data_IF_516585193132
#
_entry.id   IF_516585193132
#
_cell.length_a   1.000
_cell.length_b   1.000
_cell.length_c   1.000
_cell.angle_alpha   90.00
_cell.angle_beta   90.00
_cell.angle_gamma   90.00
#
_symmetry.space_group_name_H-M   'P 1'
#
loop_
_entity.id
_entity.type
_entity.pdbx_description
1 polymer ?
#
# COMPACT_ATOMS: atom_id res chain seq x y z
N UNK A 1 -24.27 28.35 -1.95
CA UNK A 1 -23.38 27.47 -1.15
C UNK A 1 -23.18 27.27 -2.03
N UNK A 2 -20.77 26.70 -1.46
CA UNK A 2 -20.27 25.90 -2.21
C UNK A 2 -20.80 24.48 -2.15
N UNK A 3 -21.35 23.57 -2.89
CA UNK A 3 -21.45 22.12 -3.07
C UNK A 3 -20.51 21.07 -2.23
N UNK A 4 -20.97 20.22 -1.15
CA UNK A 4 -20.19 19.44 -0.28
C UNK A 4 -19.97 18.22 -0.86
N UNK A 5 -18.65 18.27 -1.72
CA UNK A 5 -17.86 16.78 -1.75
C UNK A 5 -18.37 15.74 -1.37
N UNK A 6 -18.90 14.79 -1.50
CA UNK A 6 -18.76 13.45 -0.62
C UNK A 6 -17.82 12.00 -0.63
N UNK A 7 -17.15 11.88 -0.47
CA UNK A 7 -16.35 10.52 -0.55
C UNK A 7 -16.88 10.03 0.65
N UNK A 8 -16.84 8.73 0.05
CA UNK A 8 -17.51 7.67 0.45
C UNK A 8 -16.47 6.38 1.01
N UNK A 9 -15.80 5.81 1.78
CA UNK A 9 -14.66 5.45 2.33
C UNK A 9 -13.36 6.38 3.05
N UNK A 10 -13.35 5.81 4.12
CA UNK A 10 -11.90 6.69 4.70
C UNK A 10 -10.90 5.80 5.17
N UNK A 11 -10.78 4.88 3.99
CA UNK A 11 -9.29 3.70 3.82
C UNK A 11 -8.10 5.12 3.44
N UNK A 12 -7.00 4.91 3.23
CA UNK A 12 -6.08 5.49 2.19
C UNK A 12 -6.47 6.22 1.19
N UNK A 13 -7.60 5.59 0.20
CA UNK A 13 -7.39 6.45 -1.09
C UNK A 13 -8.36 7.60 -1.06
N UNK A 14 -9.30 7.39 -0.18
CA UNK A 14 -10.61 7.58 -0.01
C UNK A 14 -9.97 9.27 0.84
N UNK A 15 -9.01 9.40 2.08
CA UNK A 15 -8.33 9.92 2.59
C UNK A 15 -7.32 11.09 1.54
N UNK A 16 -6.83 10.46 1.08
CA UNK A 16 -5.64 11.21 -0.04
C UNK A 16 -6.69 11.88 -0.90
N UNK A 17 -7.69 10.84 -1.25
CA UNK A 17 -8.88 11.83 -2.07
C UNK A 17 -8.85 13.28 -1.75
N UNK A 18 -9.48 12.98 -0.52
CA UNK A 18 -10.42 14.37 0.46
C UNK A 18 -9.09 14.81 0.41
N UNK A 19 -7.97 14.91 0.88
CA UNK A 19 -6.52 15.91 1.38
C UNK A 19 -6.49 16.61 -0.55
N UNK A 20 -6.35 15.81 -1.64
CA UNK A 20 -6.22 16.50 -3.07
C UNK A 20 -7.17 17.86 -2.88
N UNK A 21 -8.46 17.07 -2.80
CA UNK A 21 -10.10 18.01 -2.86
C UNK A 21 -9.77 19.51 -1.76
N UNK A 22 -9.12 19.22 -1.14
CA UNK A 22 -9.35 20.06 0.24
C UNK A 22 -7.78 21.33 -0.21
N UNK A 23 -7.04 20.72 -1.08
CA UNK A 23 -5.54 21.56 -1.61
C UNK A 23 -6.32 22.22 -2.42
N UNK A 24 -7.36 21.91 -3.17
CA UNK A 24 -8.29 22.66 -4.08
C UNK A 24 -9.62 23.81 -3.95
N UNK A 25 -9.43 23.69 -2.75
CA UNK A 25 -10.07 24.54 -2.07
C UNK A 25 -11.75 24.43 -1.60
N UNK A 26 -11.89 22.82 -2.29
CA UNK A 26 -13.28 22.26 -2.31
C UNK A 26 -13.82 21.78 -0.75
N UNK A 27 -15.11 22.01 -0.38
CA UNK A 27 -15.74 21.45 0.97
C UNK A 27 -16.07 20.35 0.84
N UNK A 28 -15.31 19.33 1.67
CA UNK A 28 -15.31 17.34 1.69
C UNK A 28 -16.31 17.31 3.00
N UNK A 29 -16.87 16.22 2.64
CA UNK A 29 -16.98 15.33 3.50
C UNK A 29 -17.09 13.80 3.71
N UNK A 30 -16.77 13.05 4.44
CA UNK A 30 -16.41 12.03 4.38
C UNK A 30 -17.01 10.52 5.01
N UNK A 31 -17.65 9.99 4.69
CA UNK A 31 -18.26 8.71 5.09
C UNK A 31 -17.38 7.66 5.29
N UNK A 32 -17.38 7.10 6.62
CA UNK A 32 -16.82 5.86 7.03
C UNK A 32 -17.16 5.36 8.26
N UNK A 33 -17.79 3.97 8.81
CA UNK A 33 -17.64 3.17 10.37
C UNK A 33 -16.48 3.67 11.04
N UNK A 34 -15.04 3.72 10.71
CA UNK A 34 -14.26 4.02 11.72
C UNK A 34 -12.93 4.63 10.93
N UNK A 35 -13.52 5.77 10.41
CA UNK A 35 -12.05 6.71 9.34
C UNK A 35 -10.99 6.85 9.96
N UNK A 36 -9.70 6.25 9.63
CA UNK A 36 -8.29 5.53 10.02
C UNK A 36 -8.46 5.21 11.03
N UNK A 37 -9.38 4.37 12.26
CA UNK A 37 -9.06 3.63 13.41
C UNK A 37 -8.80 2.20 12.96
N UNK A 38 -9.20 1.24 13.19
CA UNK A 38 -8.92 0.09 13.81
C UNK A 38 -9.87 -0.72 13.24
N UNK A 39 -10.46 -1.06 11.91
CA UNK A 39 -11.68 -1.20 11.23
C UNK A 39 -11.36 -2.60 10.40
N UNK A 40 -12.35 -2.84 9.61
CA UNK A 40 -12.32 -3.77 8.72
C UNK A 40 -11.08 -3.63 7.27
N UNK A 41 -10.74 -2.39 7.42
CA UNK A 41 -10.34 -1.80 5.83
C UNK A 41 -8.73 -2.22 5.51
N UNK A 42 -8.48 -2.71 4.82
CA UNK A 42 -7.30 -3.12 3.88
C UNK A 42 -5.76 -2.21 4.67
N UNK A 43 -5.98 -0.33 4.53
CA UNK A 43 -4.81 0.35 5.20
C UNK A 43 -4.57 0.26 6.06
N UNK A 44 -5.54 -0.14 7.08
CA UNK A 44 -4.73 0.19 8.61
C UNK A 44 -3.69 -1.48 9.03
N UNK A 45 -4.05 -2.44 7.83
CA UNK A 45 -2.87 -3.76 7.96
C UNK A 45 -2.05 -3.70 7.17
N UNK A 46 -1.84 -2.47 6.17
CA UNK A 46 -0.70 -3.03 5.05
C UNK A 46 0.68 -2.72 5.31
N UNK A 47 1.70 -3.40 5.21
CA UNK A 47 2.99 -3.06 5.22
C UNK A 47 3.14 -1.99 5.02
N UNK A 48 3.26 -1.17 3.91
CA UNK A 48 3.41 0.13 3.84
C UNK A 48 4.25 0.39 2.71
N UNK A 49 4.85 -0.35 2.25
CA UNK A 49 5.98 -0.14 1.17
C UNK A 49 5.54 0.72 0.00
N UNK A 50 6.76 1.51 -0.78
CA UNK A 50 6.62 2.42 -2.03
C UNK A 50 7.25 1.87 -2.71
N UNK A 51 7.00 0.59 -3.19
CA UNK A 51 8.52 -0.37 -3.86
C UNK A 51 7.44 -0.98 -5.16
N UNK A 52 7.81 0.45 -6.13
CA UNK A 52 7.60 0.11 -7.32
C UNK A 52 8.59 -1.42 -8.33
N UNK A 53 9.68 -1.28 -7.46
CA UNK A 53 10.71 -2.17 -8.46
C UNK A 53 10.31 -3.35 -7.44
N UNK A 54 10.50 -3.57 -6.14
CA UNK A 54 10.30 -4.52 -5.74
C UNK A 54 9.26 -5.66 -5.31
N UNK A 55 8.40 -4.84 -5.71
CA UNK A 55 6.95 -5.49 -5.56
C UNK A 55 6.12 -5.96 -7.28
N UNK A 56 7.07 -5.05 -7.93
CA UNK A 56 6.34 -5.68 -9.62
C UNK A 56 6.48 -7.24 -9.41
N UNK A 57 5.55 -7.46 -10.77
CA UNK A 57 5.58 -8.79 -10.97
C UNK A 57 5.47 -8.86 -12.70
N UNK A 58 5.81 -10.18 -13.17
CA UNK A 58 6.08 -10.41 -14.34
C UNK A 58 4.13 -10.35 -14.78
N UNK A 59 4.43 -9.71 -15.96
CA UNK A 59 2.88 -9.47 -16.91
C UNK A 59 1.93 -8.39 -15.96
N UNK A 60 2.51 -7.79 -15.46
CA UNK A 60 1.82 -7.11 -14.65
C UNK A 60 1.73 -4.86 -15.43
N UNK A 61 2.13 -5.47 -16.87
CA UNK A 61 2.95 -4.13 -17.41
C UNK A 61 2.17 -2.97 -17.08
N UNK A 62 0.63 -3.18 -17.28
CA UNK A 62 -0.31 -2.39 -17.38
C UNK A 62 -0.37 -1.43 -15.82
N UNK A 63 0.06 -2.44 -14.76
CA UNK A 63 -0.05 -1.80 -13.61
C UNK A 63 1.73 -0.82 -13.42
N UNK A 64 2.27 -1.06 -13.25
CA UNK A 64 3.89 -0.92 -13.78
C UNK A 64 4.21 1.07 -13.78
N UNK A 65 3.56 1.04 -14.86
CA UNK A 65 3.33 2.93 -14.84
C UNK A 65 2.64 3.45 -13.40
N UNK A 66 1.38 3.27 -13.35
CA UNK A 66 0.81 3.73 -12.13
C UNK A 66 1.57 3.71 -11.24
N UNK A 67 2.68 2.51 -10.84
CA UNK A 67 3.25 2.39 -9.75
C UNK A 67 4.76 2.95 -9.70
N UNK A 68 5.00 3.24 -10.65
CA UNK A 68 5.99 4.43 -10.72
C UNK A 68 5.30 5.76 -10.19
N UNK A 69 4.42 6.02 -11.04
CA UNK A 69 4.06 7.43 -11.28
C UNK A 69 3.65 8.25 -9.88
N UNK A 70 2.98 6.90 -9.05
CA UNK A 70 2.50 7.24 -7.81
C UNK A 70 3.70 7.31 -7.05
N UNK A 71 4.67 6.64 -6.46
CA UNK A 71 5.84 6.54 -5.95
C UNK A 71 6.61 7.92 -6.24
N UNK A 72 6.99 8.23 -7.34
CA UNK A 72 7.17 9.95 -8.20
C UNK A 72 6.35 10.60 -7.13
N UNK A 73 5.07 10.88 -7.17
CA UNK A 73 4.23 11.61 -6.47
C UNK A 73 4.35 11.89 -4.83
N UNK A 74 4.91 10.92 -3.95
CA UNK A 74 5.39 10.50 -2.91
C UNK A 74 5.72 12.11 -2.26
N UNK A 75 6.55 12.61 -2.53
CA UNK A 75 7.47 13.70 -1.84
C UNK A 75 6.81 14.75 -2.01
N UNK A 76 6.12 14.94 -3.02
CA UNK A 76 5.03 16.37 -3.21
C UNK A 76 3.71 15.85 -2.02
N UNK A 77 3.48 14.87 -2.35
CA UNK A 77 2.11 14.68 -1.04
C UNK A 77 2.96 14.67 0.45
N UNK A 78 3.88 14.31 0.62
CA UNK A 78 4.79 14.13 1.92
C UNK A 78 5.17 15.49 2.35
N UNK A 79 5.70 16.52 1.16
CA UNK A 79 6.19 18.22 1.69
C UNK A 79 4.10 19.01 1.92
N UNK A 80 3.64 18.82 1.04
CA UNK A 80 2.09 19.26 1.33
C UNK A 80 1.39 18.87 2.48
N UNK A 81 1.61 17.59 2.64
CA UNK A 81 0.67 17.12 3.86
C UNK A 81 1.86 17.89 5.46
N UNK A 82 2.83 18.11 5.19
CA UNK A 82 3.64 18.69 6.19
C UNK A 82 3.78 19.88 6.41
N UNK A 83 3.17 20.42 5.82
CA UNK A 83 2.75 22.24 5.55
C UNK A 83 1.42 22.35 6.67
N UNK A 84 0.47 21.37 6.86
CA UNK A 84 -0.67 21.39 7.28
C UNK A 84 -0.84 20.73 8.88
N UNK A 85 0.47 19.53 9.14
CA UNK A 85 0.00 19.43 10.56
C UNK A 85 1.69 18.44 10.79
N UNK A 86 1.97 18.43 11.45
CA UNK A 86 3.55 17.91 12.65
C UNK A 86 3.07 16.23 12.82
N UNK A 87 2.18 15.80 12.30
CA UNK A 87 1.52 14.44 12.66
C UNK A 87 2.85 13.38 11.72
N UNK A 88 3.72 12.75 12.51
CA UNK A 88 4.75 12.05 11.75
C UNK A 88 3.47 11.19 10.75
N UNK A 89 4.14 10.82 9.58
CA UNK A 89 3.96 10.06 8.31
C UNK A 89 4.57 8.19 8.29
N UNK A 90 5.89 8.43 9.21
CA UNK A 90 6.67 6.94 8.57
C UNK A 90 7.12 7.48 7.33
N UNK A 91 7.17 8.32 6.40
CA UNK A 91 7.60 8.50 5.34
C UNK A 91 9.22 8.28 5.36
N UNK A 92 9.89 7.24 4.96
CA UNK A 92 11.09 7.28 4.68
C UNK A 92 11.65 6.72 3.61
N UNK A 93 13.00 7.05 3.06
CA UNK A 93 13.82 7.24 1.69
C UNK A 93 15.23 6.35 1.28
N UNK A 94 15.02 5.31 3.01
CA UNK A 94 17.02 4.55 3.11
C UNK A 94 16.64 3.96 2.12
N UNK A 95 15.73 3.54 1.18
CA UNK A 95 15.16 2.46 0.58
C UNK A 95 15.15 0.69 0.69
N UNK A 96 15.30 0.08 -0.27
CA UNK A 96 14.92 -1.18 0.13
C UNK A 96 15.88 -1.86 -0.49
N UNK A 97 16.47 -3.32 0.28
CA UNK A 97 17.29 -4.11 0.01
C UNK A 97 16.59 -5.72 -0.05
N UNK A 98 16.85 -6.22 -1.63
CA UNK A 98 16.24 -7.84 -1.64
C UNK A 98 17.10 -8.50 -1.42
N UNK A 99 17.02 -9.85 -0.70
CA UNK A 99 17.47 -10.55 -0.44
C UNK A 99 17.25 -11.71 -0.87
N UNK A 100 18.16 -12.69 -0.97
CA UNK A 100 18.59 -13.79 -1.37
C UNK A 100 18.65 -15.07 -0.52
N UNK A 101 17.93 -16.14 -0.13
CA UNK A 101 17.71 -16.86 1.27
C UNK A 101 19.33 -18.04 1.22
N UNK A 102 18.70 -18.67 -0.62
CA UNK A 102 19.70 -19.86 -1.14
C UNK A 102 20.17 -19.51 -2.14
N UNK A 103 20.58 -20.55 -3.15
CA UNK A 103 21.16 -20.40 -4.18
C UNK A 103 19.99 -20.24 -5.45
N UNK A 104 18.92 -20.69 -5.34
CA UNK A 104 17.83 -20.81 -6.12
C UNK A 104 17.21 -19.43 -6.02
N UNK A 105 16.76 -18.74 -4.53
CA UNK A 105 16.48 -17.33 -4.69
C UNK A 105 17.26 -16.95 -5.35
N UNK A 106 18.81 -16.87 -5.00
CA UNK A 106 19.63 -15.90 -6.04
C UNK A 106 19.23 -16.09 -6.92
N UNK A 107 19.25 -16.73 -7.70
CA UNK A 107 18.70 -17.20 -9.59
C UNK A 107 17.79 -16.86 -9.74
N UNK A 108 16.36 -16.57 -9.18
CA UNK A 108 15.24 -15.95 -9.19
C UNK A 108 15.84 -14.48 -9.12
N UNK A 109 16.35 -13.87 -8.16
CA UNK A 109 16.70 -12.17 -7.97
C UNK A 109 17.27 -11.71 -8.84
N UNK A 110 18.02 -12.35 -9.51
CA UNK A 110 18.74 -12.11 -11.26
C UNK A 110 17.76 -12.06 -11.84
N UNK A 111 17.02 -13.35 -12.19
CA UNK A 111 15.87 -12.95 -13.14
C UNK A 111 14.80 -11.65 -12.91
N UNK A 112 14.67 -11.43 -12.19
CA UNK A 112 13.66 -10.48 -11.51
C UNK A 112 14.45 -9.38 -11.73
N UNK A 113 15.86 -8.93 -11.30
CA UNK A 113 16.67 -7.90 -12.26
C UNK A 113 16.93 -7.59 -13.57
N UNK A 114 16.82 -8.69 -13.98
CA UNK A 114 16.73 -8.57 -16.08
C UNK A 114 15.64 -7.80 -16.10
N UNK A 115 14.30 -8.71 -15.57
CA UNK A 115 13.37 -7.71 -15.93
C UNK A 115 12.89 -6.59 -15.32
N UNK A 116 13.59 -6.08 -13.82
CA UNK A 116 13.66 -4.24 -14.08
C UNK A 116 14.37 -3.81 -14.69
N UNK A 117 15.35 -4.40 -15.48
CA UNK A 117 16.69 -3.92 -16.39
C UNK A 117 15.84 -3.28 -18.08
N UNK A 118 14.91 -4.10 -18.10
CA UNK A 118 13.84 -4.03 -19.70
C UNK A 118 13.01 -3.31 -19.06
N UNK A 119 12.82 -2.84 -18.24
CA UNK A 119 12.03 -1.88 -17.52
C UNK A 119 12.36 -0.50 -17.37
N UNK A 120 13.27 -0.60 -17.85
CA UNK A 120 14.55 1.19 -17.60
C UNK A 120 14.51 1.19 -16.53
N UNK A 121 14.41 -0.10 -15.46
CA UNK A 121 14.54 0.24 -14.07
C UNK A 121 16.00 -0.52 -13.37
N UNK A 122 16.52 0.29 -12.28
CA UNK A 122 17.54 -0.35 -11.66
C UNK A 122 17.49 -1.54 -10.68
N UNK A 123 17.67 -2.71 -10.16
CA UNK A 123 18.22 -2.72 -8.67
C UNK A 123 19.95 -3.27 -9.16
N UNK A 124 20.31 -2.57 -8.05
CA UNK A 124 21.96 -2.75 -8.08
C UNK A 124 22.41 -4.13 -7.77
N UNK A 125 22.55 -5.13 -8.30
CA UNK A 125 22.81 -6.29 -7.54
C UNK A 125 24.36 -5.84 -6.43
N UNK A 126 24.24 -6.49 -5.23
CA UNK A 126 25.68 -5.59 -4.23
C UNK A 126 26.22 -7.17 -3.79
N UNK A 127 27.44 -7.33 -3.54
CA UNK A 127 28.05 -8.44 -2.79
C UNK A 127 27.08 -8.56 -1.31
N UNK A 128 26.66 -9.71 -0.86
CA UNK A 128 26.25 -9.79 0.43
C UNK A 128 26.79 -9.20 1.65
N UNK A 129 28.26 -8.96 1.40
CA UNK A 129 29.89 -8.26 2.58
C UNK A 129 29.47 -6.94 2.44
N UNK A 130 28.32 -6.12 1.31
CA UNK A 130 28.15 -4.73 1.69
C UNK A 130 26.68 -4.66 1.72
N UNK A 131 25.85 -5.91 1.69
CA UNK A 131 24.65 -5.35 1.90
C UNK A 131 24.54 -5.63 3.64
N UNK A 132 25.59 -6.76 4.32
CA UNK A 132 25.80 -6.54 5.86
C UNK A 132 26.32 -5.44 5.88
N UNK A 133 27.35 -4.85 5.32
CA UNK A 133 28.14 -3.52 5.57
C UNK A 133 26.87 -2.14 5.88
N UNK A 134 26.00 -2.59 5.37
CA UNK A 134 24.68 -0.93 5.29
C UNK A 134 23.78 -1.83 6.36
N UNK A 135 23.13 -3.13 6.27
CA UNK A 135 22.39 -3.88 7.38
C UNK A 135 23.27 -5.15 8.26
N UNK A 136 23.91 -4.56 9.27
CA UNK A 136 24.32 -6.08 10.14
C UNK A 136 23.87 -6.88 11.07
N UNK A 137 22.46 -6.55 11.01
CA UNK A 137 21.58 -7.67 11.26
C UNK A 137 21.03 -8.45 9.81
N UNK A 138 21.38 -8.97 8.86
CA UNK A 138 21.07 -9.44 7.81
C UNK A 138 22.02 -11.10 8.57
N UNK A 139 21.49 -11.63 8.09
CA UNK A 139 22.28 -13.43 8.10
C UNK A 139 23.82 -13.86 6.88
N UNK A 140 24.39 -14.25 7.98
CA UNK A 140 25.71 -14.22 6.85
C UNK A 140 25.99 -14.43 6.18
N UNK A 141 24.83 -16.15 5.75
CA UNK A 141 25.02 -16.91 4.68
C UNK A 141 23.67 -16.94 3.40
N UNK A 142 23.49 -15.44 3.21
CA UNK A 142 22.77 -15.21 2.30
C UNK A 142 22.93 -15.47 0.72
N UNK A 143 22.73 -15.91 -0.40
CA UNK A 143 23.05 -16.09 -1.23
C UNK A 143 23.20 -14.93 -1.99
N UNK A 144 22.64 -14.20 -2.20
CA UNK A 144 22.33 -12.76 -2.97
C UNK A 144 21.87 -11.87 -2.52
N UNK A 145 22.42 -10.40 -2.86
CA UNK A 145 21.44 -9.23 -2.60
C UNK A 145 21.21 -8.48 -3.91
N UNK A 146 20.34 -7.27 -3.41
CA UNK A 146 20.57 -5.67 -4.44
C UNK A 146 19.52 -4.96 -3.70
N UNK A 147 20.28 -3.57 -3.95
CA UNK A 147 19.94 -2.47 -3.10
C UNK A 147 19.15 -1.77 -4.52
N UNK A 148 17.77 -1.15 -3.99
CA UNK A 148 17.33 -0.36 -4.84
C UNK A 148 16.44 1.11 -3.82
N UNK A 149 17.50 1.81 -4.45
CA UNK A 149 17.00 2.86 -3.75
C UNK A 149 16.03 4.13 -3.58
N UNK A 150 15.29 3.47 -5.00
CA UNK A 150 14.09 4.79 -5.51
C UNK A 150 12.74 3.69 -4.87
N UNK A 151 12.97 2.61 -4.00
CA UNK A 151 11.88 2.11 -3.28
C UNK A 151 11.80 2.57 -1.65
N UNK A 152 11.19 3.24 -1.44
CA UNK A 152 10.71 3.62 -0.50
C UNK A 152 9.44 3.54 0.57
N UNK A 153 8.95 3.89 1.86
CA UNK A 153 7.86 3.28 2.45
C UNK A 153 7.39 4.53 3.18
N UNK A 154 6.40 3.99 4.19
CA UNK A 154 5.57 5.03 5.08
C UNK A 154 5.15 4.00 5.71
N UNK A 155 4.62 4.38 7.30
CA UNK A 155 4.24 3.60 8.15
C UNK A 155 2.38 4.02 8.08
N UNK A 156 1.56 3.11 7.75
CA UNK A 156 -0.09 3.22 7.00
C UNK A 156 -1.10 3.44 8.34
N UNK A 157 -0.78 3.35 9.27
CA UNK A 157 -1.12 3.73 10.69
C UNK A 157 -1.01 5.20 10.60
N UNK A 158 0.38 5.85 10.66
CA UNK A 158 0.31 7.10 11.44
C UNK A 158 0.31 7.92 9.84
N UNK A 159 0.48 7.25 8.68
CA UNK A 159 0.10 7.89 7.71
C UNK A 159 -1.38 8.47 7.46
N UNK A 160 -2.35 7.62 7.65
CA UNK A 160 -3.86 7.93 7.68
C UNK A 160 -3.95 8.87 9.26
N UNK A 161 -3.18 8.60 9.87
CA UNK A 161 -3.61 9.90 11.34
C UNK A 161 -2.85 10.92 10.93
N UNK A 162 -1.98 11.74 10.08
CA UNK A 162 -1.26 12.43 9.57
C UNK A 162 -2.31 13.23 8.19
N UNK A 163 -2.79 12.44 7.81
CA UNK A 163 -4.07 12.88 7.01
C UNK A 163 -5.27 13.11 7.37
N UNK A 164 -5.63 12.07 8.80
CA UNK A 164 -7.21 12.77 9.38
C UNK A 164 -6.72 14.12 9.99
N UNK A 165 -5.37 14.27 11.07
CA UNK A 165 -5.21 15.60 11.88
C UNK A 165 -5.10 16.42 10.76
N UNK A 166 -5.06 16.72 9.59
CA UNK A 166 -4.80 17.40 8.06
C UNK A 166 -6.07 17.73 7.74
N UNK A 167 -6.94 16.98 7.49
CA UNK A 167 -8.30 17.11 7.12
C UNK A 167 -9.37 17.43 7.66
N UNK A 168 -9.13 17.32 9.39
CA UNK A 168 -10.09 17.63 10.20
C UNK A 168 -9.65 19.50 10.78
N UNK A 169 -8.66 19.63 10.47
CA UNK A 169 -7.78 21.22 10.58
C UNK A 169 -8.36 22.01 9.59
N UNK A 170 -9.02 21.29 8.35
CA UNK A 170 -9.45 22.41 7.34
C UNK A 170 -10.55 21.97 7.06
N UNK A 171 -11.56 21.59 7.69
CA UNK A 171 -12.79 21.68 8.26
C UNK A 171 -13.50 20.06 7.47
N UNK A 172 -12.72 19.68 7.52
CA UNK A 172 -14.00 18.14 6.43
C UNK A 172 -13.94 17.56 7.67
N UNK A 173 -15.69 16.85 7.40
CA UNK A 173 -16.75 16.51 7.98
C UNK A 173 -16.41 14.69 8.03
N UNK A 174 -16.24 14.20 8.91
CA UNK A 174 -15.92 12.92 8.98
C UNK A 174 -17.63 12.60 9.62
N UNK A 175 -18.53 11.51 8.87
CA UNK A 175 -19.78 11.02 9.49
C UNK A 175 -19.40 9.28 9.34
N UNK A 176 -19.15 8.93 10.62
CA UNK A 176 -19.34 7.38 11.11
C UNK A 176 -20.49 6.51 11.03
N UNK A 177 -20.45 6.25 9.36
CA UNK A 177 -21.63 5.63 9.12
C UNK A 177 -21.18 4.73 7.63
N UNK A 178 -21.42 3.33 7.94
CA UNK A 178 -21.63 2.81 6.56
C UNK A 178 -22.48 2.73 5.71
N UNK A 179 -22.02 3.19 4.30
CA UNK A 179 -22.83 3.66 3.41
C UNK A 179 -22.75 2.30 2.34
N UNK A 180 -24.47 2.15 2.50
CA UNK A 180 -24.35 0.39 1.91
C UNK A 180 -25.45 0.80 0.08
N UNK A 181 -25.67 1.76 0.03
CA UNK A 181 -26.20 2.33 -1.33
C UNK A 181 -25.24 2.44 -2.11
N UNK A 182 -24.92 2.13 -3.34
CA UNK A 182 -23.99 2.23 -4.13
C UNK A 182 -24.23 3.64 -5.05
N UNK A 183 -24.81 4.09 -5.00
CA UNK A 183 -25.51 5.10 -5.84
C UNK A 183 -24.92 6.85 -5.27
N UNK A 184 -25.03 6.60 -3.76
CA UNK A 184 -24.49 7.40 -2.37
C UNK A 184 -23.25 7.93 -2.76
N UNK A 185 -23.50 9.19 -2.92
CA UNK A 185 -21.90 9.77 -2.89
C UNK A 185 -21.14 10.16 -4.16
N UNK A 186 -20.18 11.07 -4.16
CA UNK A 186 -19.39 11.54 -5.41
C UNK A 186 -18.67 10.80 -5.75
N UNK A 187 -17.92 10.73 -5.02
CA UNK A 187 -16.50 9.10 -5.05
C UNK A 187 -16.45 8.51 -3.77
N UNK A 188 -16.60 7.23 -4.55
CA UNK A 188 -16.58 5.89 -4.09
C UNK A 188 -15.24 5.09 -3.72
N UNK A 189 -14.33 4.96 -2.57
CA UNK A 189 -13.33 4.25 -2.13
C UNK A 189 -13.54 3.06 -1.37
N UNK A 190 -14.78 2.30 -0.97
CA UNK A 190 -15.03 1.69 -0.23
C UNK A 190 -14.14 0.32 0.05
N UNK A 191 -12.90 -0.01 -0.61
CA UNK A 191 -12.82 -1.05 -1.10
C UNK A 191 -13.89 -2.83 -1.16
N UNK A 192 -13.37 -3.46 -0.29
CA UNK A 192 -14.59 -4.89 -0.90
C UNK A 192 -15.62 -4.03 -0.36
N UNK A 193 -16.26 -3.47 0.06
CA UNK A 193 -17.31 -2.25 0.45
C UNK A 193 -17.94 -2.48 -0.47
N UNK A 194 -17.61 -2.99 -1.93
CA UNK A 194 -17.73 -2.48 -3.44
C UNK A 194 -18.29 -4.00 -3.81
N UNK A 195 -17.89 -5.11 -3.34
CA UNK A 195 -18.14 -6.07 -3.94
C UNK A 195 -19.06 -6.74 -4.76
N UNK A 196 -20.48 -5.66 -4.24
CA UNK A 196 -21.49 -6.10 -4.64
C UNK A 196 -22.05 -5.41 -6.13
N UNK A 197 -21.34 -4.37 -6.37
CA UNK A 197 -21.24 -3.43 -7.76
C UNK A 197 -19.56 -3.77 -8.87
N UNK A 198 -19.04 -4.71 -8.30
CA UNK A 198 -17.75 -5.03 -8.77
C UNK A 198 -17.21 -6.49 -8.44
N UNK A 199 -16.69 -7.06 -9.41
CA UNK A 199 -16.17 -8.45 -9.01
C UNK A 199 -15.01 -8.44 -8.22
N UNK A 200 -15.30 -8.17 -7.06
CA UNK A 200 -14.06 -7.96 -6.05
C UNK A 200 -13.77 -8.96 -5.01
N UNK A 201 -12.21 -9.92 -4.66
CA UNK A 201 -12.40 -10.85 -4.52
C UNK A 201 -11.37 -10.47 -2.86
N UNK A 202 -11.94 -10.68 -1.66
CA UNK A 202 -10.81 -10.40 -0.72
C UNK A 202 -10.07 -11.67 -0.57
N UNK A 203 -9.03 -10.62 -0.50
CA UNK A 203 -7.52 -11.49 -0.57
C UNK A 203 -6.40 -11.49 1.09
N UNK A 204 -6.74 -11.90 1.68
CA UNK A 204 -6.30 -12.48 3.21
C UNK A 204 -4.94 -12.76 3.29
N UNK A 205 -4.13 -11.83 3.84
CA UNK A 205 -2.81 -11.55 4.28
C UNK A 205 -2.40 -11.35 5.90
N UNK A 206 -1.88 -12.39 6.79
CA UNK A 206 -1.24 -11.95 7.47
C UNK A 206 -0.27 -11.38 7.88
N UNK A 207 -0.29 -10.57 8.65
CA UNK A 207 0.87 -9.49 9.24
C UNK A 207 1.10 -9.13 10.35
N UNK A 208 2.69 -9.44 10.84
CA UNK A 208 2.93 -9.49 12.34
C UNK A 208 3.83 -7.89 12.52
N UNK A 209 3.49 -7.74 14.42
CA UNK A 209 4.23 -6.66 14.21
C UNK A 209 4.91 -6.90 15.90
N UNK A 210 6.46 -6.21 15.57
CA UNK A 210 7.07 -6.94 16.25
C UNK A 210 7.57 -5.50 16.95
N UNK A 211 8.40 -5.51 18.59
CA UNK A 211 9.12 -4.73 19.02
C UNK A 211 10.30 -5.19 19.43
N UNK A 212 11.23 -4.55 18.58
CA UNK A 212 12.45 -5.06 18.49
C UNK A 212 12.99 -4.50 19.90
N UNK A 213 14.05 -4.79 20.92
CA UNK A 213 15.10 -4.48 21.72
C UNK A 213 15.74 -3.29 21.45
N UNK A 214 16.38 -2.84 19.88
CA UNK A 214 17.37 -1.81 19.20
C UNK A 214 16.93 -1.91 18.05
N UNK A 215 16.76 -0.95 17.38
CA UNK A 215 16.61 -1.12 15.68
C UNK A 215 17.33 -1.82 14.99
N UNK A 216 16.84 -2.82 14.56
CA UNK A 216 17.34 -3.96 13.83
C UNK A 216 17.78 -3.68 12.26
N UNK A 217 16.80 -3.18 11.72
CA UNK A 217 17.61 -2.45 9.95
C UNK A 217 16.87 -1.31 10.23
N UNK A 218 17.61 -0.22 9.15
CA UNK A 218 17.50 0.82 8.27
C UNK A 218 16.51 0.56 7.70
N UNK A 219 17.21 -0.51 6.55
CA UNK A 219 16.23 -0.24 5.01
C UNK A 219 15.00 -1.24 5.30
N UNK A 220 14.20 -1.20 4.32
CA UNK A 220 13.18 -1.68 3.88
C UNK A 220 13.62 -3.57 3.46
N UNK A 221 13.87 -4.64 4.47
CA UNK A 221 14.44 -5.95 4.03
C UNK A 221 13.31 -6.74 3.02
N UNK A 222 13.50 -7.12 2.04
CA UNK A 222 12.70 -7.93 1.27
C UNK A 222 13.55 -9.33 1.16
N UNK A 223 13.03 -10.12 1.80
CA UNK A 223 13.63 -11.65 1.23
C UNK A 223 13.29 -12.49 0.41
N UNK A 224 14.11 -12.80 -0.16
CA UNK A 224 13.50 -14.57 -0.65
C UNK A 224 13.43 -15.43 -0.24
N UNK A 225 12.94 -16.23 0.37
CA UNK A 225 12.84 -17.64 0.97
C UNK A 225 12.73 -18.97 0.50
N UNK A 226 12.92 -19.83 -0.13
CA UNK A 226 12.76 -21.39 -0.59
C UNK A 226 11.37 -20.74 -2.03
N UNK A 227 11.78 -19.27 -2.67
CA UNK A 227 10.73 -18.66 -3.79
C UNK A 227 9.67 -17.91 -2.45
N UNK A 228 9.64 -18.06 -1.50
CA UNK A 228 8.19 -16.82 -1.13
C UNK A 228 9.22 -15.54 -0.82
N UNK A 229 8.12 -14.65 -0.96
CA UNK A 229 8.30 -13.04 -0.35
C UNK A 229 8.28 -13.06 0.92
N UNK A 230 9.09 -12.73 1.69
CA UNK A 230 8.79 -12.07 3.14
C UNK A 230 9.76 -10.65 3.01
N UNK A 231 8.95 -9.63 4.07
CA UNK A 231 9.59 -8.66 3.97
C UNK A 231 9.51 -8.42 5.95
N UNK A 232 10.68 -7.45 6.31
CA UNK A 232 11.06 -6.67 7.62
C UNK A 232 11.06 -5.50 7.20
N UNK A 233 10.24 -5.03 7.88
CA UNK A 233 9.73 -3.16 7.55
C UNK A 233 10.52 -2.77 9.15
N UNK A 234 11.19 -1.76 8.80
CA UNK A 234 11.58 -0.99 9.88
C UNK A 234 10.57 0.04 10.46
N UNK A 235 10.23 0.72 11.84
CA UNK A 235 9.21 1.29 12.00
C UNK A 235 9.79 2.28 13.20
N UNK A 236 9.20 3.96 13.42
CA UNK A 236 9.35 4.35 14.41
C UNK A 236 9.18 3.74 15.28
N UNK A 237 10.28 4.24 16.57
CA UNK A 237 10.38 3.93 18.34
C UNK A 237 10.67 1.88 17.94
N UNK A 238 11.42 1.42 17.20
CA UNK A 238 11.71 0.36 17.46
C UNK A 238 10.65 -1.07 16.80
N UNK A 239 9.64 -0.25 16.51
CA UNK A 239 8.74 -1.29 15.87
C UNK A 239 9.11 -1.54 14.32
N UNK A 240 9.06 -3.27 14.43
CA UNK A 240 9.14 -3.95 13.10
C UNK A 240 8.42 -4.33 12.28
N UNK A 241 7.90 -4.07 11.51
CA UNK A 241 6.77 -5.21 10.61
C UNK A 241 6.57 -6.25 9.77
N UNK A 242 6.60 -7.59 9.77
CA UNK A 242 6.63 -8.80 9.15
C UNK A 242 5.59 -9.62 8.11
N UNK A 243 5.93 -9.55 7.15
CA UNK A 243 4.72 -9.90 6.02
C UNK A 243 5.38 -10.39 4.76
N UNK A 244 4.05 -10.30 3.88
CA UNK A 244 3.00 -10.92 4.12
C UNK A 244 2.32 -12.33 3.26
N UNK A 245 1.46 -13.17 4.29
CA UNK A 245 1.61 -14.10 3.09
C UNK A 245 -0.14 -13.82 2.59
N UNK A 246 -0.35 -14.41 1.54
CA UNK A 246 -1.55 -14.42 0.43
C UNK A 246 -2.24 -15.62 -0.17
N UNK A 247 -3.36 -15.33 -0.04
CA UNK A 247 -4.43 -16.33 0.43
C UNK A 247 -5.95 -15.94 0.14
N UNK A 248 -6.62 -16.95 -0.57
CA UNK A 248 -8.10 -16.92 -1.13
C UNK A 248 -9.08 -17.91 -0.21
N UNK A 249 -8.87 -17.80 1.22
CA UNK A 249 -9.36 -18.84 1.97
C UNK A 249 -11.57 -18.62 2.32
N UNK A 250 -11.47 -18.71 3.47
CA UNK A 250 -12.34 -18.49 4.50
C UNK A 250 -11.85 -18.05 5.75
N UNK A 251 -10.61 -18.13 5.93
CA UNK A 251 -9.71 -17.74 7.66
C UNK A 251 -10.41 -16.54 7.69
N UNK A 252 -10.77 -15.66 8.49
CA UNK A 252 -10.51 -13.88 9.13
C UNK A 252 -9.39 -13.80 10.16
N UNK A 253 -9.07 -15.02 10.65
CA UNK A 253 -8.35 -15.22 11.90
C UNK A 253 -6.44 -15.33 11.56
N UNK A 254 -5.19 -14.85 11.86
CA UNK A 254 -3.92 -15.64 11.42
C UNK A 254 -4.35 -17.05 11.97
N UNK A 255 -3.75 -17.41 10.58
CA UNK A 255 -3.36 -18.96 11.02
C UNK A 255 -2.02 -19.19 11.73
N UNK A 256 -1.96 -20.40 12.28
CA UNK A 256 -0.86 -20.78 13.03
C UNK A 256 -0.08 -20.86 11.62
N UNK A 257 -0.37 -22.05 10.99
CA UNK A 257 0.48 -21.55 9.80
C UNK A 257 1.47 -20.62 9.24
N UNK A 258 0.28 -19.72 8.88
CA UNK A 258 0.95 -18.25 7.93
C UNK A 258 2.41 -17.72 8.69
N UNK A 259 1.50 -17.66 10.32
CA UNK A 259 2.65 -17.06 11.28
C UNK A 259 3.66 -17.31 11.44
N UNK A 260 3.83 -18.66 11.58
CA UNK A 260 5.29 -19.87 11.93
C UNK A 260 5.78 -19.51 10.29
N UNK A 261 5.64 -19.25 9.33
CA UNK A 261 6.21 -19.47 8.17
C UNK A 261 6.50 -17.99 7.88
N UNK A 262 6.22 -16.84 8.38
CA UNK A 262 6.37 -15.63 8.25
C UNK A 262 7.83 -15.11 9.56
N UNK A 263 7.72 -15.71 10.80
CA UNK A 263 8.57 -15.81 11.59
C UNK A 263 10.19 -16.62 11.21
N UNK A 264 9.86 -17.44 10.69
CA UNK A 264 10.63 -18.55 9.91
C UNK A 264 11.67 -17.92 8.65
N UNK A 265 10.78 -17.44 7.93
CA UNK A 265 11.57 -16.50 7.06
C UNK A 265 11.98 -15.16 6.74
N UNK A 266 11.62 -15.07 7.99
CA UNK A 266 11.60 -13.33 8.55
C UNK A 266 13.31 -14.08 9.48
N UNK A 267 13.41 -14.40 10.06
CA UNK A 267 14.76 -15.10 10.89
C UNK A 267 15.67 -15.51 10.03
N UNK A 268 15.41 -16.38 8.95
CA UNK A 268 16.28 -16.77 7.74
C UNK A 268 16.97 -15.43 7.10
N UNK A 269 16.46 -14.30 6.81
CA UNK A 269 16.82 -13.57 6.35
C UNK A 269 17.48 -12.19 7.51
N UNK A 270 17.12 -12.07 8.59
CA UNK A 270 17.33 -11.24 9.65
C UNK A 270 17.15 -11.83 11.48
N UNK A 271 18.60 -13.01 11.65
CA UNK A 271 18.36 -13.85 12.54
C UNK A 271 18.07 -12.94 14.07
N UNK A 272 17.96 -11.62 14.23
CA UNK A 272 17.50 -11.28 15.34
C UNK A 272 16.07 -10.54 15.73
N UNK A 273 15.87 -10.94 14.83
CA UNK A 273 13.89 -11.19 14.77
C UNK A 273 13.71 -12.28 15.68
N UNK A 274 14.41 -12.94 16.56
CA UNK A 274 14.36 -13.95 17.09
C UNK A 274 14.24 -13.32 18.45
N UNK A 275 14.83 -12.21 18.64
CA UNK A 275 14.75 -11.45 20.04
C UNK A 275 13.65 -10.50 20.29
N UNK A 276 12.98 -9.95 19.54
CA UNK A 276 11.41 -9.30 19.15
C UNK A 276 10.45 -10.06 20.30
N UNK A 277 9.64 -8.89 20.39
CA UNK A 277 8.24 -9.26 21.29
C UNK A 277 7.70 -9.52 20.47
N UNK A 278 6.71 -10.30 20.49
CA UNK A 278 5.75 -10.12 19.21
C UNK A 278 4.30 -9.22 20.00
N UNK A 279 3.99 -8.23 19.19
CA UNK A 279 2.96 -7.19 19.39
C UNK A 279 1.64 -7.56 18.98
N UNK A 280 1.04 -7.53 18.10
CA UNK A 280 0.02 -7.98 17.17
C UNK A 280 0.68 -9.26 15.85
N UNK A 281 -0.51 -9.91 16.19
CA UNK A 281 -0.54 -10.70 14.98
C UNK A 281 -2.05 -10.12 14.37
N UNK A 282 -1.86 -10.04 13.00
CA UNK A 282 -3.40 -9.53 12.34
C UNK A 282 -3.32 -10.18 11.12
N UNK A 283 -4.99 -10.22 10.50
CA UNK A 283 -5.25 -10.30 9.24
C UNK A 283 -5.49 -9.04 8.05
N UNK A 284 -4.81 -9.15 7.18
CA UNK A 284 -5.31 -7.75 6.29
C UNK A 284 -6.45 -8.32 5.55
N UNK A 285 -7.42 -7.44 4.23
CA UNK A 285 -8.24 -8.11 3.59
C UNK A 285 -8.35 -7.13 2.40
N UNK A 286 -7.19 -7.45 1.35
CA UNK A 286 -7.18 -7.27 0.20
C UNK A 286 -7.94 -6.90 -0.80
N UNK A 287 -8.44 -5.73 -1.31
CA UNK A 287 -9.57 -5.90 -2.09
C UNK A 287 -8.88 -6.31 -3.69
N UNK A 288 -9.30 -7.40 -3.89
CA UNK A 288 -8.50 -7.76 -5.07
C UNK A 288 -9.39 -8.20 -6.62
N UNK A 289 -9.16 -7.22 -7.17
CA UNK A 289 -10.21 -7.78 -9.12
C UNK A 289 -9.68 -8.86 -9.21
N UNK A 290 -10.22 -9.20 -10.41
CA UNK A 290 -9.82 -10.62 -11.51
C UNK A 290 -8.43 -10.39 -12.21
N UNK A 291 -7.91 -8.98 -12.61
CA UNK A 291 -7.22 -8.77 -13.21
C UNK A 291 -6.31 -8.03 -12.38
N UNK A 292 -6.35 -7.71 -11.12
CA UNK A 292 -4.99 -6.99 -10.44
C UNK A 292 -4.92 -6.09 -10.09
N UNK A 293 -6.00 -4.90 -11.27
CA UNK A 293 -5.99 -3.36 -11.99
C UNK A 293 -6.91 -2.53 -11.15
N UNK A 294 -6.14 -1.78 -10.59
CA UNK A 294 -7.67 -1.10 -9.88
C UNK A 294 -8.60 -0.93 -10.81
N UNK A 295 -9.94 -0.45 -9.95
CA UNK A 295 -10.84 0.52 -10.59
C UNK A 295 -11.09 1.87 -10.45
N UNK A 296 -10.82 2.46 -11.83
CA UNK A 296 -10.41 3.76 -11.51
C UNK A 296 -11.54 4.34 -12.99
N UNK A 297 -12.82 5.53 -12.84
CA UNK A 297 -13.28 5.73 -13.49
C UNK A 297 -14.38 6.67 -13.35
N UNK A 298 -14.77 7.48 -14.09
CA UNK A 298 -16.42 8.04 -14.17
C UNK A 298 -17.78 6.75 -14.75
N UNK A 299 -18.48 7.03 -13.58
CA UNK A 299 -20.15 6.03 -13.97
C UNK A 299 -20.60 7.39 -13.56
N UNK A 300 -21.98 6.94 -14.24
CA UNK A 300 -23.58 7.91 -14.17
C UNK A 300 -24.26 6.51 -13.30
N UNK A 301 -25.14 6.87 -12.21
CA UNK A 301 -25.66 5.99 -11.10
C UNK A 301 -26.91 6.44 -11.92
N UNK A 302 -27.85 5.38 -11.15
CA UNK A 302 -29.05 5.16 -11.62
C UNK A 302 -30.31 6.44 -11.36
N UNK A 303 -29.82 7.62 -10.81
CA UNK A 303 -30.33 8.67 -10.38
C UNK A 303 -30.14 9.84 -11.66
N UNK A 304 -28.88 9.44 -12.68
CA UNK A 304 -28.39 10.15 -13.26
C UNK A 304 -26.83 11.00 -12.44
N UNK A 305 -26.81 11.13 -11.69
CA UNK A 305 -25.78 11.53 -10.40
C UNK A 305 -23.88 11.09 -11.69
N UNK A 306 -23.41 12.10 -11.90
CA UNK A 306 -21.89 11.61 -11.78
C UNK A 306 -21.21 10.92 -10.46
N UNK A 307 -20.66 9.61 -10.53
CA UNK A 307 -19.66 9.29 -9.47
C UNK A 307 -18.67 8.93 -10.35
N UNK A 308 -17.10 9.17 -9.65
CA UNK A 308 -16.16 8.51 -9.82
C UNK A 308 -15.82 7.53 -8.85
N UNK A 309 -15.29 6.63 -9.32
CA UNK A 309 -14.67 4.98 -8.56
C UNK A 309 -13.16 4.91 -8.87
N UNK A 310 -13.09 4.82 -7.28
CA UNK A 310 -11.63 4.55 -7.23
C UNK A 310 -11.57 3.35 -6.30
N UNK A 311 -11.18 2.36 -6.90
CA UNK A 311 -11.80 0.70 -5.85
C UNK A 311 -10.79 -0.07 -6.26
N UNK A 312 -10.57 -1.55 -5.66
CA UNK A 312 -10.38 -2.35 -5.92
C UNK A 312 -8.52 -2.68 -5.78
N UNK A 313 -8.04 -1.28 -5.43
CA UNK A 313 -6.24 -1.57 -5.71
C UNK A 313 -5.41 -2.59 -5.48
N UNK A 314 -5.70 -3.39 -4.07
CA UNK A 314 -5.29 -4.89 -4.00
C UNK A 314 -3.85 -4.47 -2.97
N UNK A 315 -2.57 -5.26 -4.15
CA UNK A 315 -1.40 -5.06 -3.14
C UNK A 315 -1.07 -3.51 -3.32
N UNK A 316 -1.39 -2.97 -3.57
CA UNK A 316 -0.91 -1.75 -4.02
C UNK A 316 -1.44 -0.46 -3.58
N UNK A 317 -2.86 -0.97 -2.91
CA UNK A 317 -3.42 0.64 -2.36
C UNK A 317 -2.58 1.84 -1.60
N UNK A 318 -1.49 0.88 -0.74
CA UNK A 318 -0.89 2.21 -0.40
C UNK A 318 -0.11 2.92 -1.37
N UNK A 319 0.91 2.09 -1.82
CA UNK A 319 1.69 2.76 -3.04
C UNK A 319 0.95 3.94 -4.10
N UNK A 320 -0.04 3.53 -4.35
CA UNK A 320 -1.36 4.22 -5.42
C UNK A 320 -2.17 5.31 -4.63
N UNK A 321 -1.99 5.36 -3.58
CA UNK A 321 -2.99 7.06 -2.33
C UNK A 321 -2.08 7.60 -3.45
N UNK A 322 -1.16 8.25 -3.48
CA UNK A 322 -0.78 9.58 -3.75
C UNK A 322 -0.95 10.12 -5.51
N UNK A 323 -0.87 8.52 -6.12
CA UNK A 323 -1.46 9.13 -7.63
C UNK A 323 -3.03 9.10 -7.55
N UNK A 324 -3.26 7.95 -7.23
CA UNK A 324 -5.18 7.88 -7.19
C UNK A 324 -5.99 9.10 -6.39
N UNK A 325 -5.48 9.51 -5.12
CA UNK A 325 -5.74 10.45 -4.55
C UNK A 325 -6.11 12.20 -5.66
N UNK A 326 -4.62 12.22 -6.22
CA UNK A 326 -4.51 13.04 -6.67
C UNK A 326 -5.83 13.15 -8.23
N UNK A 327 -5.43 12.49 -8.91
CA UNK A 327 -6.25 11.64 -10.09
C UNK A 327 -7.94 12.07 -9.80
N UNK A 328 -8.09 11.29 -8.30
CA UNK A 328 -9.57 11.18 -8.40
C UNK A 328 -10.30 12.49 -7.84
N UNK A 329 -9.40 13.44 -7.13
CA UNK A 329 -9.50 15.00 -7.41
C UNK A 329 -9.63 15.64 -8.63
N UNK A 330 -8.93 15.82 -9.23
CA UNK A 330 -8.84 16.11 -10.88
C UNK A 330 -9.99 15.61 -11.60
N UNK A 331 -9.97 14.60 -11.54
CA UNK A 331 -11.39 14.07 -12.92
C UNK A 331 -12.20 14.27 -11.60
N UNK A 332 -12.44 14.07 -10.52
CA UNK A 332 -13.99 14.43 -10.18
C UNK A 332 -14.41 15.90 -10.78
N UNK A 333 -13.32 16.90 -10.59
CA UNK A 333 -13.61 18.45 -10.64
C UNK A 333 -13.62 18.96 -12.53
N UNK A 334 -13.48 17.89 -12.99
CA UNK A 334 -13.64 18.29 -14.73
C UNK A 334 -12.29 17.53 -15.61
N UNK A 335 -11.46 17.20 -14.93
CA UNK A 335 -10.44 17.08 -16.07
C UNK A 335 -10.33 15.68 -16.35
N UNK A 336 -9.45 14.93 -17.66
CA UNK A 336 -9.70 13.75 -18.31
C UNK A 336 -8.64 12.71 -16.89
N UNK A 337 -9.43 11.27 -17.41
CA UNK A 337 -8.39 9.98 -16.57
C UNK A 337 -6.97 10.67 -17.25
N UNK A 338 -5.93 10.25 -16.28
CA UNK A 338 -4.70 9.87 -16.83
C UNK A 338 -4.58 8.99 -17.91
N UNK A 339 -3.75 8.93 -18.68
CA UNK A 339 -3.43 7.95 -19.44
C UNK A 339 -3.22 6.53 -19.02
N UNK A 340 -2.43 6.67 -17.60
CA UNK A 340 -1.92 5.78 -17.14
C UNK A 340 -3.37 4.74 -16.56
N UNK A 341 -4.56 5.40 -15.69
CA UNK A 341 -5.69 4.72 -15.51
C UNK A 341 -6.80 3.99 -16.64
N UNK A 342 -6.04 4.35 -17.70
CA UNK A 342 -6.98 3.90 -19.05
C UNK A 342 -7.64 2.81 -19.41
N UNK A 343 -6.39 1.56 -18.55
CA UNK A 343 -6.71 0.32 -18.43
C UNK A 343 -7.74 -0.04 -17.01
N UNK A 344 -7.91 0.83 -16.45
CA UNK A 344 -8.41 0.54 -14.54
C UNK A 344 -10.04 1.25 -14.69
N UNK A 345 -10.31 1.12 -16.40
CA UNK A 345 -11.85 1.77 -16.51
C UNK A 345 -12.81 0.62 -15.75
N UNK A 346 -14.01 1.33 -15.04
CA UNK A 346 -14.74 0.14 -14.86
C UNK A 346 -15.36 -0.51 -15.72
N UNK A 347 -15.98 -0.22 -16.81
CA UNK A 347 -16.66 -0.47 -17.92
C UNK A 347 -15.76 -1.84 -18.07
N UNK A 348 -14.77 -2.11 -18.19
CA UNK A 348 -14.20 -3.37 -18.46
C UNK A 348 -15.05 -4.38 -17.97
N UNK A 349 -15.71 -4.39 -16.78
CA UNK A 349 -16.50 -5.28 -15.96
C UNK A 349 -17.89 -5.86 -16.15
N UNK A 350 -18.55 -4.51 -17.29
CA UNK A 350 -19.69 -4.61 -17.84
C UNK A 350 -19.87 -5.24 -18.70
N UNK A 351 -20.68 -6.50 -18.38
CA UNK A 351 -20.87 -7.47 -19.96
C UNK A 351 -22.17 -6.70 -20.63
#
# INVERSE_FOLDING_TARGET
>A
MAEVITVVGGGIIGLTTAFELTERGQRVRVYDPTPGERGTGASYFAGGMLAPIAEVQFQQDALFPLMVSSANAYPSLMRRLAAVTDAPTGYDTTGTLVVAGDRADAAHLRDVSDYYRSLNRSAEAIPVSRARALEPALAPDLAGAALIEGDHQVAPRLFMQALLKALRARGVEFVRERVTDPDFGDIVCTGLGAAGQYPLRPVYGDILRLQAPHPLVEHVVRGLVNERPVYVIPRPGGEVCIGATSREDTRTRPGVDGVYQLLKDAIRVVPAVEECELIESNVGVRPGTPDDLPIFGKRITATGQRQLISNGHFRHGILLAALAGKAGAEVFLGEDIPPEFAPCSPKRFER
#
